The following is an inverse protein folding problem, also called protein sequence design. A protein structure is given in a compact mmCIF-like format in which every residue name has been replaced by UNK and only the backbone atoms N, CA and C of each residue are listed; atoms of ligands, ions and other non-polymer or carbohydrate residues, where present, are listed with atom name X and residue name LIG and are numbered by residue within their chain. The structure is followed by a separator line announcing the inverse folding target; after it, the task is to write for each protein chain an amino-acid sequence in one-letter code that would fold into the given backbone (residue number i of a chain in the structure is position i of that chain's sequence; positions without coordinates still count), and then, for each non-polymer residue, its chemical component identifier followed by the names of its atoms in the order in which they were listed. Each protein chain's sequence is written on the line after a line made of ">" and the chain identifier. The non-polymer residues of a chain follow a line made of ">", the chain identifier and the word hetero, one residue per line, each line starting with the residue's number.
data_IF_520426274644
#
_entry.id   IF_520426274644
#
_cell.length_a   1.000
_cell.length_b   1.000
_cell.length_c   1.000
_cell.angle_alpha   90.00
_cell.angle_beta   90.00
_cell.angle_gamma   90.00
#
_symmetry.space_group_name_H-M   'P 1'
#
loop_
_entity.id
_entity.type
_entity.pdbx_description
1 polymer ?
#
# COMPACT_ATOMS: atom_id res chain seq x y z
N UNK A 1 7.28 19.95 20.88
CA UNK A 1 6.13 20.84 21.40
C UNK A 1 6.04 21.51 19.75
N UNK A 2 5.09 20.96 18.85
CA UNK A 2 4.89 21.92 17.61
C UNK A 2 3.34 22.19 17.74
N UNK A 3 3.08 23.40 17.79
CA UNK A 3 1.95 23.99 17.75
C UNK A 3 1.20 23.57 16.28
N UNK A 4 0.05 22.50 16.89
CA UNK A 4 -0.81 22.38 15.73
C UNK A 4 -1.58 24.02 15.16
N UNK A 5 -1.18 24.34 14.37
CA UNK A 5 -1.38 25.70 13.64
C UNK A 5 -2.66 25.04 12.92
N UNK A 6 -3.55 24.69 13.63
CA UNK A 6 -5.12 25.06 12.91
C UNK A 6 -5.21 26.42 12.23
N UNK A 7 -5.12 26.02 10.97
CA UNK A 7 -6.10 27.21 10.02
C UNK A 7 -7.34 26.69 10.00
N UNK A 8 -8.04 27.15 10.96
CA UNK A 8 -9.64 27.11 11.10
C UNK A 8 -9.94 27.79 10.01
N UNK A 9 -10.24 27.64 9.60
CA UNK A 9 -11.17 28.18 8.07
C UNK A 9 -12.15 28.12 7.76
N UNK A 10 -13.29 27.18 8.64
CA UNK A 10 -14.48 26.20 8.31
C UNK A 10 -14.75 25.55 9.36
N UNK A 11 -16.06 25.63 10.41
CA UNK A 11 -16.49 24.87 11.55
C UNK A 11 -17.26 23.77 10.80
N UNK A 12 -17.04 22.14 10.05
CA UNK A 12 -18.20 21.85 9.92
C UNK A 12 -19.06 21.33 10.70
N UNK A 13 -20.09 21.44 11.19
CA UNK A 13 -21.33 20.66 12.59
C UNK A 13 -21.90 20.08 11.37
N UNK A 14 -21.48 18.92 12.40
CA UNK A 14 -22.59 17.47 11.81
C UNK A 14 -23.48 17.81 12.34
N UNK A 15 -24.20 18.13 11.09
CA UNK A 15 -25.36 18.61 10.29
C UNK A 15 -26.77 17.41 10.45
N UNK A 16 -26.76 17.09 11.46
CA UNK A 16 -28.31 15.76 11.29
C UNK A 16 -29.51 16.33 9.89
N UNK A 17 -29.74 15.98 9.02
CA UNK A 17 -30.75 16.42 8.14
C UNK A 17 -31.37 14.79 7.84
N UNK A 18 -32.85 15.13 8.41
CA UNK A 18 -34.17 14.77 7.40
C UNK A 18 -34.73 15.76 6.60
N UNK A 19 -34.83 14.59 5.32
CA UNK A 19 -34.74 14.81 3.85
C UNK A 19 -36.19 15.71 3.83
N UNK A 20 -36.69 16.48 2.63
CA UNK A 20 -37.24 16.24 1.72
C UNK A 20 -36.93 16.76 0.18
N UNK A 21 -37.25 15.84 -0.71
CA UNK A 21 -37.30 16.20 -2.64
C UNK A 21 -38.18 17.40 -2.78
N UNK A 22 -38.07 17.21 -4.16
CA UNK A 22 -37.26 18.61 -5.25
C UNK A 22 -37.84 19.26 -6.49
N UNK A 23 -37.39 19.65 -7.02
CA UNK A 23 -37.60 20.15 -8.09
C UNK A 23 -37.90 21.84 -8.94
N UNK A 24 -37.59 22.25 -9.83
CA UNK A 24 -36.58 22.69 -10.65
C UNK A 24 -36.48 24.07 -11.21
N UNK A 25 -36.03 24.02 -12.95
CA UNK A 25 -34.22 24.60 -12.94
C UNK A 25 -33.91 26.34 -13.65
N UNK A 26 -32.87 26.54 -13.71
CA UNK A 26 -32.79 27.82 -14.48
C UNK A 26 -31.81 27.74 -15.03
N UNK A 27 -31.39 27.18 -16.22
CA UNK A 27 -30.10 28.45 -16.91
C UNK A 27 -28.52 28.03 -17.10
N UNK A 28 -27.88 28.03 -18.19
CA UNK A 28 -26.31 27.41 -18.42
C UNK A 28 -25.61 28.82 -18.31
N UNK A 29 -24.48 29.29 -18.04
CA UNK A 29 -23.49 29.93 -18.52
C UNK A 29 -22.25 29.54 -18.82
N UNK A 30 -21.80 29.58 -20.33
CA UNK A 30 -20.54 28.92 -20.74
C UNK A 30 -19.49 29.82 -20.26
N UNK A 31 -18.06 29.49 -19.55
CA UNK A 31 -17.14 29.97 -19.77
C UNK A 31 -16.02 29.34 -20.32
N UNK A 32 -14.76 30.01 -20.68
CA UNK A 32 -13.40 28.75 -21.28
C UNK A 32 -12.69 28.36 -20.68
N UNK A 33 -12.08 27.30 -21.26
CA UNK A 33 -10.82 26.76 -20.59
C UNK A 33 -9.64 27.20 -20.69
N UNK A 34 -8.72 27.17 -20.05
CA UNK A 34 -7.29 27.73 -20.43
C UNK A 34 -6.79 26.47 -19.52
N UNK A 35 -6.01 25.57 -21.02
CA UNK A 35 -5.37 24.39 -20.31
C UNK A 35 -4.04 25.12 -19.77
N UNK A 36 -3.39 23.95 -18.41
CA UNK A 36 -2.36 24.28 -18.32
C UNK A 36 -2.08 22.74 -18.55
N UNK A 37 -0.63 22.13 -18.68
CA UNK A 37 -0.32 21.08 -18.89
C UNK A 37 0.40 20.39 -17.06
N UNK A 38 -0.38 18.75 -17.53
CA UNK A 38 0.22 18.34 -15.98
C UNK A 38 2.02 17.89 -16.35
N UNK A 39 2.31 18.02 -15.08
CA UNK A 39 3.65 17.83 -14.89
C UNK A 39 3.37 16.45 -13.65
N UNK A 40 4.35 15.65 -14.32
CA UNK A 40 4.16 14.11 -14.29
C UNK A 40 4.99 13.80 -12.82
N UNK A 41 4.66 13.58 -11.57
CA UNK A 41 5.47 13.45 -10.35
C UNK A 41 6.64 12.13 -10.72
N UNK A 42 8.03 12.05 -10.64
CA UNK A 42 9.04 11.11 -10.08
C UNK A 42 8.77 9.72 -9.65
N UNK A 43 8.99 8.73 -10.92
CA UNK A 43 8.83 7.21 -10.29
C UNK A 43 9.53 7.00 -8.93
N UNK A 44 9.00 6.93 -8.46
CA UNK A 44 10.38 5.81 -6.86
C UNK A 44 10.39 4.65 -7.48
N UNK A 45 11.33 3.76 -7.24
CA UNK A 45 11.82 2.60 -7.59
C UNK A 45 12.52 2.22 -6.37
N UNK A 46 11.82 1.52 -5.42
CA UNK A 46 11.74 0.56 -4.59
C UNK A 46 13.02 -0.35 -4.81
N UNK A 47 14.70 -0.49 -5.14
CA UNK A 47 15.42 -1.19 -4.75
C UNK A 47 15.52 -2.39 -3.88
N UNK A 48 15.55 -3.94 -4.51
CA UNK A 48 15.89 -4.71 -3.22
C UNK A 48 17.15 -4.98 -2.89
N UNK A 49 17.18 -4.85 -1.52
CA UNK A 49 18.04 -5.01 -1.22
C UNK A 49 19.12 -6.81 -1.39
N UNK A 50 20.25 -6.27 -1.80
CA UNK A 50 20.73 -7.13 -2.75
C UNK A 50 20.75 -9.00 -1.54
N UNK A 51 20.39 -10.19 -2.06
CA UNK A 51 19.79 -11.08 -1.59
C UNK A 51 21.53 -12.10 -1.92
N UNK A 52 22.59 -13.17 -1.39
CA UNK A 52 23.64 -13.63 -2.05
C UNK A 52 23.09 -15.28 -2.40
N UNK A 53 23.35 -15.06 -3.39
CA UNK A 53 22.87 -16.70 -4.06
C UNK A 53 23.00 -17.84 -2.81
N UNK A 54 22.42 -19.05 -3.02
CA UNK A 54 22.30 -20.14 -1.81
C UNK A 54 23.50 -20.85 -2.99
N UNK A 55 25.00 -21.41 -2.70
CA UNK A 55 25.49 -22.44 -3.28
C UNK A 55 24.99 -23.55 -3.23
N UNK A 56 24.81 -24.07 -4.47
CA UNK A 56 23.95 -25.54 -4.45
C UNK A 56 25.35 -26.80 -4.15
N UNK A 57 25.45 -27.10 -3.07
CA UNK A 57 26.10 -28.15 -3.29
C UNK A 57 25.43 -29.72 -3.75
N UNK A 58 26.47 -29.83 -5.21
CA UNK A 58 26.08 -30.65 -5.75
C UNK A 58 27.03 -31.76 -6.19
N UNK A 59 26.84 -33.34 -5.14
CA UNK A 59 27.82 -34.07 -5.27
C UNK A 59 28.46 -34.80 -6.29
N UNK A 60 29.80 -34.86 -6.12
CA UNK A 60 30.82 -35.65 -7.34
C UNK A 60 30.34 -36.84 -7.55
N UNK A 61 29.79 -37.09 -8.65
CA UNK A 61 30.22 -38.35 -9.50
C UNK A 61 31.54 -38.92 -9.62
N UNK A 62 32.29 -39.47 -9.74
CA UNK A 62 33.75 -39.73 -10.08
C UNK A 62 33.78 -40.57 -11.40
N UNK A 63 34.60 -39.89 -12.53
CA UNK A 63 35.54 -40.68 -13.74
C UNK A 63 36.85 -39.91 -13.90
N UNK A 64 37.34 -40.99 -13.76
CA UNK A 64 39.18 -40.99 -13.74
C UNK A 64 39.18 -41.44 -15.73
N UNK A 65 39.95 -40.64 -15.91
CA UNK A 65 41.51 -41.40 -17.19
C UNK A 65 41.63 -40.48 -17.96
N UNK A 66 43.00 -40.56 -17.94
CA UNK A 66 43.81 -40.55 -18.64
C UNK A 66 43.70 -38.98 -20.33
N UNK A 67 45.47 -38.44 -20.69
CA UNK A 67 46.39 -38.53 -20.55
C UNK A 67 47.47 -37.59 -20.63
N UNK A 68 48.27 -37.26 -20.29
CA UNK A 68 49.94 -36.87 -20.76
C UNK A 68 49.81 -35.66 -21.73
N UNK A 69 50.80 -35.32 -21.49
CA UNK A 69 52.12 -34.67 -20.82
C UNK A 69 53.15 -33.99 -21.69
N UNK A 70 53.85 -32.82 -20.78
CA UNK A 70 55.25 -32.53 -21.03
C UNK A 70 55.54 -31.62 -22.13
N UNK A 71 56.22 -30.35 -22.12
CA UNK A 71 57.22 -30.08 -21.49
C UNK A 71 57.80 -28.37 -21.91
N UNK A 72 58.17 -27.72 -20.71
CA UNK A 72 59.26 -26.94 -20.45
C UNK A 72 59.53 -25.83 -21.87
N UNK A 73 59.76 -24.63 -21.73
CA UNK A 73 61.12 -24.00 -21.45
C UNK A 73 60.88 -22.10 -20.97
N UNK A 74 61.76 -21.28 -20.37
CA UNK A 74 62.00 -20.18 -20.00
C UNK A 74 61.85 -19.05 -21.42
N UNK A 75 61.72 -18.08 -21.01
CA UNK A 75 62.57 -16.85 -20.66
C UNK A 75 61.90 -15.81 -21.11
N UNK A 76 62.56 -14.63 -20.58
CA UNK A 76 63.09 -13.08 -20.33
C UNK A 76 61.57 -12.34 -20.86
N UNK A 77 61.98 -11.02 -20.16
CA UNK A 77 60.97 -9.71 -19.92
C UNK A 77 60.99 -9.24 -20.89
N UNK A 78 60.05 -8.21 -21.24
CA UNK A 78 59.82 -6.79 -21.78
C UNK A 78 58.75 -6.29 -21.39
N UNK A 79 59.16 -5.32 -20.20
CA UNK A 79 57.95 -4.34 -19.98
C UNK A 79 57.61 -2.98 -20.86
N UNK A 80 56.70 -3.39 -21.61
CA UNK A 80 55.87 -2.32 -22.35
C UNK A 80 54.66 -1.92 -21.87
N UNK A 81 54.10 -0.78 -21.98
CA UNK A 81 53.18 0.21 -21.44
C UNK A 81 51.87 -0.17 -21.60
N UNK A 82 50.75 -0.32 -20.33
CA UNK A 82 49.19 -0.27 -20.18
C UNK A 82 48.96 0.70 -21.22
N UNK A 83 47.99 0.27 -21.94
CA UNK A 83 47.39 1.16 -22.54
C UNK A 83 46.39 1.30 -21.57
N UNK A 84 45.67 2.37 -20.85
CA UNK A 84 44.60 2.61 -20.03
C UNK A 84 43.05 1.98 -20.76
N UNK A 85 42.80 0.74 -20.63
CA UNK A 85 41.75 0.42 -21.58
C UNK A 85 40.83 1.14 -20.15
N UNK A 86 40.09 1.90 -20.85
CA UNK A 86 38.66 2.74 -20.43
C UNK A 86 37.93 1.51 -19.96
N UNK A 87 37.61 0.72 -18.99
CA UNK A 87 36.42 -0.51 -18.52
C UNK A 87 35.27 0.37 -18.31
N UNK A 88 34.31 0.47 -19.60
CA UNK A 88 33.20 0.98 -18.96
C UNK A 88 32.48 -0.59 -18.17
N UNK A 89 32.29 -0.11 -17.06
CA UNK A 89 31.73 -0.86 -15.94
C UNK A 89 30.04 -1.07 -16.84
N UNK A 90 29.89 -1.78 -17.57
CA UNK A 90 28.48 -2.03 -18.43
C UNK A 90 27.83 -2.52 -16.91
N UNK A 91 27.05 -2.03 -15.98
CA UNK A 91 26.12 -2.39 -15.24
C UNK A 91 25.12 -3.63 -15.52
N UNK A 92 26.01 -4.84 -15.12
CA UNK A 92 25.15 -6.16 -15.98
C UNK A 92 23.84 -6.16 -15.07
N UNK A 93 22.53 -5.57 -16.00
CA UNK A 93 21.06 -5.71 -15.46
C UNK A 93 21.01 -6.99 -14.99
N UNK A 94 20.40 -7.40 -13.75
CA UNK A 94 20.68 -8.86 -13.25
C UNK A 94 19.16 -8.67 -14.19
N UNK A 95 19.11 -9.78 -14.84
CA UNK A 95 17.57 -10.27 -15.46
C UNK A 95 17.25 -10.88 -14.68
N UNK A 96 16.03 -10.18 -14.23
CA UNK A 96 14.97 -10.95 -13.77
C UNK A 96 14.72 -11.89 -14.25
N UNK A 97 14.63 -13.13 -13.76
CA UNK A 97 13.83 -13.97 -14.48
C UNK A 97 12.07 -14.14 -14.02
N UNK A 98 11.31 -13.38 -14.80
CA UNK A 98 9.71 -12.92 -14.82
C UNK A 98 8.88 -14.40 -14.42
N UNK A 99 9.60 -15.57 -14.29
CA UNK A 99 9.04 -16.77 -14.02
C UNK A 99 9.24 -16.90 -12.54
N UNK A 100 10.46 -16.78 -12.28
CA UNK A 100 10.83 -17.43 -10.73
C UNK A 100 9.77 -16.43 -9.68
N UNK A 101 9.74 -17.47 -8.91
CA UNK A 101 9.08 -17.46 -7.72
C UNK A 101 9.81 -16.48 -6.85
N UNK A 102 9.37 -15.76 -5.96
CA UNK A 102 9.70 -15.15 -4.68
C UNK A 102 10.06 -16.23 -3.76
N UNK A 103 10.65 -16.24 -2.96
CA UNK A 103 10.83 -16.41 -1.30
C UNK A 103 12.15 -16.09 -0.67
N UNK A 104 11.55 -15.13 0.25
CA UNK A 104 12.50 -14.51 0.58
C UNK A 104 12.02 -13.64 2.05
N UNK A 105 12.99 -13.89 3.02
CA UNK A 105 12.83 -13.54 4.16
C UNK A 105 14.45 -12.98 4.36
N UNK A 106 14.10 -11.30 5.50
CA UNK A 106 14.91 -10.86 5.58
C UNK A 106 16.04 -11.41 6.64
N UNK A 107 17.53 -11.62 6.61
CA UNK A 107 18.09 -12.25 7.72
C UNK A 107 18.05 -11.60 8.73
N UNK A 108 17.76 -9.73 8.81
CA UNK A 108 17.61 -9.58 9.87
C UNK A 108 16.78 -9.39 10.55
N UNK A 109 15.49 -10.01 9.93
CA UNK A 109 13.96 -9.73 10.55
C UNK A 109 13.92 -11.34 12.12
N UNK A 110 12.97 -10.74 13.51
CA UNK A 110 12.51 -11.66 13.52
C UNK A 110 11.36 -13.03 12.93
N UNK A 111 11.87 -13.70 12.33
CA UNK A 111 11.00 -14.53 12.25
C UNK A 111 9.15 -14.35 12.68
N UNK A 112 8.98 -14.65 14.57
CA UNK A 112 8.21 -14.95 15.47
C UNK A 112 7.53 -13.52 15.55
N UNK A 113 8.53 -12.17 15.12
CA UNK A 113 7.50 -10.97 14.82
C UNK A 113 6.61 -10.59 13.87
N UNK A 114 6.70 -11.54 12.83
CA UNK A 114 5.75 -11.39 11.71
C UNK A 114 4.21 -12.29 11.75
N UNK A 115 3.37 -11.37 12.53
CA UNK A 115 2.22 -11.97 12.86
C UNK A 115 1.01 -11.39 12.19
N UNK A 116 1.53 -10.68 11.32
CA UNK A 116 0.53 -10.07 10.07
C UNK A 116 0.81 -10.02 8.28
N UNK A 117 -0.23 -10.54 7.61
CA UNK A 117 0.44 -10.74 6.18
C UNK A 117 -0.53 -9.99 5.63
N UNK A 118 0.02 -9.28 4.73
CA UNK A 118 -1.01 -8.91 3.19
C UNK A 118 -0.82 -10.13 2.21
N UNK A 119 -2.17 -10.49 1.75
CA UNK A 119 -2.19 -11.25 0.76
C UNK A 119 -3.10 -10.54 -0.68
N UNK A 120 -2.19 -10.99 -1.84
CA UNK A 120 -3.19 -10.98 -2.96
C UNK A 120 -3.29 -12.52 -3.83
N UNK A 121 -4.11 -12.74 -4.59
CA UNK A 121 -4.58 -14.05 -5.21
C UNK A 121 -5.39 -13.65 -5.94
N UNK A 122 -4.60 -13.69 -7.86
CA UNK A 122 -5.24 -12.77 -8.20
C UNK A 122 -4.98 -13.12 -9.81
N UNK A 123 -5.55 -13.34 -10.95
CA UNK A 123 -4.90 -13.30 -12.11
C UNK A 123 -3.71 -12.15 -12.39
N UNK A 124 -3.29 -12.52 -13.46
CA UNK A 124 -1.93 -11.78 -14.02
C UNK A 124 -2.33 -11.24 -14.75
N UNK A 125 -1.73 -10.21 -16.14
CA UNK A 125 -1.81 -9.55 -17.30
C UNK A 125 -1.04 -10.58 -17.66
N UNK A 126 -1.08 -12.20 -17.66
CA UNK A 126 -0.17 -12.90 -18.79
C UNK A 126 -0.87 -13.87 -18.58
N UNK A 127 -0.80 -14.69 -20.33
CA UNK A 127 -1.22 -15.93 -20.88
C UNK A 127 0.35 -17.32 -20.74
N UNK A 128 -0.45 -18.06 -20.17
CA UNK A 128 0.22 -19.36 -19.95
C UNK A 128 0.55 -20.04 -22.11
N UNK A 129 0.96 -20.62 -21.91
CA UNK A 129 1.57 -21.44 -23.65
C UNK A 129 0.56 -22.13 -24.32
N UNK A 130 -1.06 -22.26 -23.62
CA UNK A 130 -1.94 -22.48 -23.97
C UNK A 130 -3.41 -21.24 -23.85
N UNK A 131 -2.86 -20.22 -23.91
CA UNK A 131 -3.72 -19.23 -23.85
C UNK A 131 -4.63 -18.92 -22.68
N UNK A 132 -4.27 -18.94 -21.40
CA UNK A 132 -4.92 -19.44 -20.81
C UNK A 132 -4.00 -18.41 -19.70
N UNK A 133 -5.19 -17.71 -18.70
CA UNK A 133 -4.87 -17.00 -17.26
C UNK A 133 -3.54 -17.76 -16.88
N UNK A 134 -3.07 -17.07 -16.20
CA UNK A 134 -1.81 -17.45 -14.86
C UNK A 134 -2.51 -16.41 -13.84
N UNK A 135 -2.62 -17.19 -12.47
CA UNK A 135 -2.68 -16.55 -11.82
C UNK A 135 -1.60 -16.84 -10.54
N UNK A 136 -2.17 -16.10 -9.39
CA UNK A 136 -0.18 -15.82 -8.47
C UNK A 136 -1.00 -15.85 -7.23
N UNK A 137 -0.65 -16.10 -6.45
CA UNK A 137 -0.41 -15.56 -4.98
C UNK A 137 1.00 -15.04 -4.96
N UNK A 138 0.38 -14.09 -4.36
CA UNK A 138 1.82 -12.56 -3.33
C UNK A 138 1.26 -12.28 -2.27
N UNK A 139 2.43 -12.52 -1.24
CA UNK A 139 1.85 -12.76 0.26
C UNK A 139 3.17 -11.42 0.90
N UNK A 140 3.38 -10.67 1.45
CA UNK A 140 4.05 -9.69 2.25
C UNK A 140 3.42 -9.83 3.73
N UNK A 141 4.32 -9.11 4.65
CA UNK A 141 4.26 -8.53 5.48
C UNK A 141 4.30 -6.81 5.39
N UNK A 142 4.06 -6.28 6.63
CA UNK A 142 4.10 -4.36 6.27
C UNK A 142 5.44 -3.94 5.53
N UNK A 143 6.79 -4.79 6.13
CA UNK A 143 7.88 -4.07 6.29
C UNK A 143 8.64 -4.51 4.79
N UNK A 144 7.60 -5.75 4.27
CA UNK A 144 8.22 -6.66 3.05
C UNK A 144 9.89 -7.23 3.54
N UNK A 145 9.92 -7.29 4.59
CA UNK A 145 10.62 -8.32 4.95
C UNK A 145 10.57 -9.75 5.03
N UNK A 146 9.51 -10.05 4.69
CA UNK A 146 9.06 -11.44 4.42
C UNK A 146 8.03 -11.31 2.93
N UNK A 147 8.54 -11.85 1.89
CA UNK A 147 7.92 -11.41 0.27
C UNK A 147 7.84 -13.36 -0.21
N UNK A 148 6.81 -13.47 -0.65
CA UNK A 148 6.66 -15.06 -1.46
C UNK A 148 5.57 -14.46 -2.34
N UNK A 149 6.12 -15.34 -3.62
CA UNK A 149 5.30 -15.54 -4.80
C UNK A 149 4.63 -16.65 -4.89
N UNK A 150 3.97 -17.17 -5.74
CA UNK A 150 4.04 -18.82 -6.66
C UNK A 150 2.55 -18.31 -7.54
N UNK A 151 3.17 -19.01 -9.22
CA UNK A 151 1.93 -19.13 -10.12
C UNK A 151 0.88 -20.40 -10.02
N UNK A 152 -0.18 -20.00 -10.72
CA UNK A 152 -1.11 -21.16 -10.67
C UNK A 152 -1.70 -21.09 -11.92
N UNK A 153 -2.48 -22.30 -12.66
CA UNK A 153 -3.07 -22.28 -13.40
C UNK A 153 -4.77 -22.09 -13.32
N UNK A 154 -5.22 -21.63 -13.67
CA UNK A 154 -6.73 -21.16 -14.12
C UNK A 154 -7.30 -21.84 -13.22
N UNK A 155 -7.28 -23.46 -13.51
CA UNK A 155 -8.31 -24.54 -12.78
C UNK A 155 -7.58 -24.85 -11.71
N UNK A 156 -6.71 -24.38 -10.72
CA UNK A 156 -6.43 -24.57 -9.53
C UNK A 156 -6.61 -23.51 -8.55
N UNK A 157 -7.13 -22.75 -8.69
CA UNK A 157 -8.00 -21.77 -8.41
C UNK A 157 -9.38 -22.02 -6.84
N UNK A 158 -9.17 -22.55 -5.99
CA UNK A 158 -9.68 -22.69 -5.15
C UNK A 158 -9.08 -22.60 -3.18
N UNK A 159 -10.15 -23.06 -2.35
CA UNK A 159 -8.74 -22.57 -0.74
C UNK A 159 -8.40 -23.69 -0.52
N UNK A 160 -8.29 -24.75 -0.91
CA UNK A 160 -7.88 -26.10 -0.87
C UNK A 160 -6.47 -25.51 -1.23
N UNK A 161 -6.32 -25.41 -2.32
CA UNK A 161 -4.86 -25.19 -3.06
C UNK A 161 -4.55 -23.67 -2.44
N UNK A 162 -5.47 -22.39 -2.07
CA UNK A 162 -4.36 -21.82 -1.10
C UNK A 162 -4.18 -21.76 0.44
N UNK A 163 -4.86 -22.59 1.22
CA UNK A 163 -4.34 -23.61 2.12
C UNK A 163 -3.53 -23.82 1.73
N UNK A 164 -2.97 -24.87 1.19
CA UNK A 164 -1.84 -25.71 0.89
C UNK A 164 -0.49 -24.27 0.38
N UNK A 165 -0.53 -23.29 -0.34
CA UNK A 165 0.12 -22.72 -0.66
C UNK A 165 0.66 -21.97 0.73
N UNK A 166 -0.11 -21.48 1.53
CA UNK A 166 -0.23 -20.34 2.79
C UNK A 166 0.50 -21.38 3.59
N UNK A 167 -0.16 -22.48 4.09
CA UNK A 167 1.30 -23.10 4.87
C UNK A 167 2.86 -23.59 4.20
N UNK A 168 2.83 -23.52 3.23
CA UNK A 168 4.29 -23.53 2.54
C UNK A 168 5.34 -22.55 2.50
N UNK A 169 4.45 -21.09 2.46
CA UNK A 169 4.96 -20.00 2.56
C UNK A 169 5.51 -20.05 4.37
N UNK A 170 5.00 -20.64 5.58
CA UNK A 170 5.27 -20.75 6.79
C UNK A 170 6.35 -21.70 6.65
N UNK A 171 6.68 -22.98 5.99
CA UNK A 171 7.12 -24.29 5.91
C UNK A 171 8.72 -23.82 5.52
N UNK A 172 8.41 -22.72 4.20
CA UNK A 172 9.85 -22.59 3.00
C UNK A 172 10.42 -21.37 4.59
N UNK A 173 10.14 -20.74 4.53
CA UNK A 173 10.52 -19.18 5.69
C UNK A 173 10.59 -19.45 6.44
N UNK A 174 10.08 -20.52 7.54
CA UNK A 174 10.78 -20.89 8.77
C UNK A 174 10.11 -19.52 9.96
N UNK A 175 8.76 -18.91 9.26
CA UNK A 175 8.08 -18.07 9.65
C UNK A 175 6.56 -18.75 10.84
N UNK A 176 6.31 -18.06 11.63
CA UNK A 176 4.83 -19.09 12.14
C UNK A 176 3.68 -18.62 11.31
N UNK A 177 2.53 -18.85 11.31
CA UNK A 177 1.29 -18.81 10.88
C UNK A 177 1.00 -17.53 11.51
N UNK A 178 0.33 -16.68 10.62
CA UNK A 178 0.25 -15.27 11.56
C UNK A 178 -1.09 -15.18 12.07
N UNK A 179 -1.28 -14.29 13.05
CA UNK A 179 -2.71 -14.07 13.43
C UNK A 179 -3.34 -13.63 12.92
N UNK A 180 -2.94 -12.34 11.83
CA UNK A 180 -4.27 -13.09 10.88
C UNK A 180 -3.37 -11.94 9.43
N UNK A 181 -4.49 -12.42 8.17
CA UNK A 181 -3.75 -11.79 6.75
C UNK A 181 -5.20 -10.81 6.11
N UNK A 182 -4.60 -9.53 5.70
CA UNK A 182 -5.28 -8.77 5.54
C UNK A 182 -5.21 -8.94 3.78
N UNK A 183 -6.37 -8.57 3.02
CA UNK A 183 -6.44 -8.84 1.36
C UNK A 183 -7.56 -7.50 1.10
N UNK A 184 -6.99 -7.24 -0.09
CA UNK A 184 -7.87 -6.11 -0.56
C UNK A 184 -9.42 -6.07 -1.66
N UNK A 185 -8.83 -7.60 -2.41
CA UNK A 185 -9.74 -7.98 -2.82
C UNK A 185 -11.37 -8.73 -2.53
N UNK A 186 -12.40 -7.86 -2.28
CA UNK A 186 -13.92 -8.44 -2.22
C UNK A 186 -14.04 -9.80 -2.78
N UNK A 187 -13.81 -9.82 -4.07
CA UNK A 187 -14.20 -10.87 -4.70
C UNK A 187 -13.99 -12.17 -4.53
N UNK A 188 -12.50 -12.60 -3.75
CA UNK A 188 -11.71 -13.37 -2.78
C UNK A 188 -11.74 -13.81 -1.42
N UNK A 189 -12.99 -13.42 -0.98
CA UNK A 189 -13.16 -13.00 0.58
C UNK A 189 -13.88 -14.76 0.59
N UNK A 190 -14.52 -15.34 -0.03
CA UNK A 190 -14.73 -16.70 0.48
C UNK A 190 -13.74 -17.74 0.29
N UNK A 191 -12.94 -17.15 -1.06
CA UNK A 191 -11.36 -18.30 -0.78
C UNK A 191 -10.38 -18.24 0.16
N UNK A 192 -10.51 -16.68 0.42
CA UNK A 192 -9.44 -16.16 1.41
C UNK A 192 -10.19 -17.37 2.88
N UNK A 193 -11.28 -16.86 3.21
CA UNK A 193 -11.87 -16.54 4.49
C UNK A 193 -11.51 -18.05 4.82
N UNK A 194 -12.09 -19.23 3.80
CA UNK A 194 -12.34 -20.40 4.22
C UNK A 194 -10.87 -20.79 4.34
N UNK A 195 -9.91 -20.60 3.24
CA UNK A 195 -8.36 -20.95 3.76
C UNK A 195 -7.98 -20.38 4.69
N UNK A 196 -7.86 -19.36 5.43
CA UNK A 196 -7.61 -19.17 6.40
C UNK A 196 -8.04 -19.85 7.81
N UNK A 197 -9.08 -19.85 7.44
CA UNK A 197 -9.54 -20.71 8.95
C UNK A 197 -9.67 -22.06 8.83
N UNK A 198 -9.24 -22.61 8.06
CA UNK A 198 -8.44 -24.19 7.95
C UNK A 198 -7.52 -24.41 8.87
N UNK A 199 -6.58 -22.65 8.88
CA UNK A 199 -4.83 -22.95 9.08
C UNK A 199 -5.45 -22.44 10.84
N UNK A 200 -6.53 -21.28 10.91
CA UNK A 200 -6.73 -21.15 12.35
C UNK A 200 -6.56 -19.15 12.41
N UNK A 201 -6.28 -18.90 11.24
CA UNK A 201 -5.71 -17.38 11.15
C UNK A 201 -6.98 -16.52 10.71
N UNK A 202 -6.73 -15.49 11.11
CA UNK A 202 -8.23 -14.30 10.93
C UNK A 202 -7.98 -13.73 9.31
N UNK A 203 -8.79 -13.57 8.49
CA UNK A 203 -9.04 -13.11 7.42
C UNK A 203 -9.84 -11.76 7.88
N UNK A 204 -8.84 -10.56 6.93
CA UNK A 204 -9.21 -8.90 7.27
C UNK A 204 -9.59 -8.20 6.07
N UNK A 205 -10.94 -8.70 5.57
CA UNK A 205 -10.76 -7.57 4.11
C UNK A 205 -10.70 -6.45 4.82
N UNK A 206 -9.41 -5.71 4.39
CA UNK A 206 -8.93 -4.01 4.40
C UNK A 206 -7.92 -3.86 3.36
N UNK A 207 -8.39 -2.46 2.92
CA UNK A 207 -7.71 -1.58 1.71
C UNK A 207 -5.85 -1.22 2.48
N UNK A 208 -6.02 -1.51 4.00
CA UNK A 208 -4.48 -1.36 4.44
C UNK A 208 -3.96 -2.03 4.36
N UNK A 209 -3.50 -2.77 2.57
CA UNK A 209 -2.34 -3.95 2.52
C UNK A 209 -1.40 -2.75 1.65
N UNK A 210 -0.91 -1.77 2.07
CA UNK A 210 0.25 -0.77 1.91
C UNK A 210 1.35 -1.57 1.14
N UNK A 211 2.03 -2.22 1.36
CA UNK A 211 3.43 -2.54 0.82
C UNK A 211 3.11 -3.75 0.02
N UNK A 212 1.70 -4.62 0.13
CA UNK A 212 1.14 -5.60 -1.15
C UNK A 212 1.25 -4.57 -2.19
N UNK A 213 0.25 -3.64 -2.06
CA UNK A 213 -0.32 -2.47 -3.16
C UNK A 213 0.89 -1.84 -4.03
N UNK A 214 1.94 -1.08 -3.62
CA UNK A 214 3.26 -0.87 -3.90
C UNK A 214 4.22 -1.75 -4.40
N UNK A 215 4.34 -3.42 -4.10
CA UNK A 215 5.01 -4.25 -4.88
C UNK A 215 4.27 -4.87 -5.69
N UNK A 216 2.82 -4.83 -5.79
CA UNK A 216 2.33 -5.17 -6.84
C UNK A 216 2.52 -4.16 -8.09
N UNK A 217 2.59 -3.24 -7.60
CA UNK A 217 2.96 -2.06 -9.05
C UNK A 217 4.64 -2.14 -9.43
N UNK A 218 5.71 -2.74 -8.53
CA UNK A 218 7.10 -2.61 -8.86
C UNK A 218 6.88 -4.03 -9.88
N UNK A 219 6.33 -5.22 -9.69
CA UNK A 219 6.32 -5.98 -10.17
C UNK A 219 5.31 -6.36 -11.59
N UNK A 220 4.32 -5.29 -11.66
CA UNK A 220 3.78 -4.83 -12.98
C UNK A 220 4.99 -4.33 -13.92
N UNK A 221 5.77 -3.50 -13.18
CA UNK A 221 7.01 -2.80 -14.25
C UNK A 221 8.23 -3.84 -14.56
N UNK A 222 8.47 -4.52 -13.09
CA UNK A 222 9.78 -5.32 -13.15
C UNK A 222 9.76 -6.89 -13.57
N UNK A 223 8.24 -7.40 -13.30
CA UNK A 223 8.67 -8.92 -13.76
C UNK A 223 6.99 -9.11 -14.98
N UNK A 224 6.21 -8.67 -14.83
CA UNK A 224 4.91 -8.88 -15.43
C UNK A 224 4.93 -8.23 -16.85
N UNK A 225 5.60 -7.16 -17.27
CA UNK A 225 5.66 -6.54 -18.17
C UNK A 225 6.45 -7.05 -19.18
N UNK A 226 7.50 -8.02 -18.24
CA UNK A 226 8.65 -8.40 -18.93
C UNK A 226 8.62 -9.96 -19.44
N UNK A 227 7.35 -10.62 -18.55
CA UNK A 227 6.96 -11.98 -18.60
C UNK A 227 6.80 -12.26 -20.24
N UNK A 228 7.26 -13.63 -21.08
CA UNK A 228 7.24 -13.65 -22.43
C UNK A 228 5.63 -13.82 -22.98
N UNK A 229 4.85 -14.15 -21.68
CA UNK A 229 2.99 -14.02 -21.83
C UNK A 229 2.40 -13.02 -21.55
N UNK A 230 3.21 -12.21 -21.54
CA UNK A 230 2.59 -10.61 -20.80
C UNK A 230 1.81 -10.02 -21.97
N UNK A 231 0.34 -9.65 -21.92
CA UNK A 231 -0.76 -9.13 -22.18
C UNK A 231 -0.84 -7.72 -21.94
N UNK A 232 -0.44 -6.35 -22.99
CA UNK A 232 -0.19 -5.19 -22.58
C UNK A 232 -1.99 -4.86 -22.69
N UNK A 233 -2.23 -3.46 -21.68
CA UNK A 233 -3.80 -3.49 -21.95
C UNK A 233 -4.35 -4.22 -21.42
N UNK A 234 -4.24 -5.47 -20.70
CA UNK A 234 -5.16 -6.44 -20.01
C UNK A 234 -5.55 -5.41 -18.60
N UNK A 235 -7.03 -5.74 -18.84
CA UNK A 235 -7.75 -5.29 -17.42
C UNK A 235 -7.60 -6.17 -16.26
N UNK A 236 -7.65 -5.68 -14.76
CA UNK A 236 -7.53 -6.48 -13.76
C UNK A 236 -8.67 -7.57 -13.76
N UNK A 237 -8.60 -8.61 -13.37
CA UNK A 237 -10.61 -9.60 -13.49
C UNK A 237 -10.93 -9.49 -12.26
N UNK A 238 -10.49 -8.88 -11.39
CA UNK A 238 -10.68 -8.26 -9.79
C UNK A 238 -10.61 -7.03 -9.70
N UNK A 239 -11.62 -6.05 -10.21
CA UNK A 239 -11.44 -4.62 -10.12
C UNK A 239 -11.76 -4.06 -8.40
N UNK A 240 -11.38 -3.60 -8.06
CA UNK A 240 -11.69 -2.70 -6.47
C UNK A 240 -13.21 -2.16 -6.19
N UNK A 241 -13.57 -2.58 -5.53
CA UNK A 241 -15.04 -2.04 -5.28
C UNK A 241 -15.09 -0.89 -4.82
N UNK A 242 -15.76 0.22 -5.54
CA UNK A 242 -15.75 1.47 -5.21
C UNK A 242 -17.71 1.85 -4.52
N UNK A 243 -17.95 1.72 -3.58
CA UNK A 243 -19.64 1.41 -3.34
C UNK A 243 -19.73 2.61 -3.28
N UNK A 244 -21.35 3.20 -3.53
CA UNK A 244 -21.48 4.55 -2.35
C UNK A 244 -21.81 4.74 -0.93
N UNK A 245 -21.16 5.60 -0.76
CA UNK A 245 -20.88 5.98 0.59
C UNK A 245 -22.96 6.11 1.20
N UNK A 246 -22.57 4.92 2.19
CA UNK A 246 -23.67 4.97 3.45
C UNK A 246 -23.74 5.60 4.85
N UNK A 247 -24.59 5.37 5.58
CA UNK A 247 -25.25 6.32 6.72
C UNK A 247 -24.00 5.87 7.29
N UNK A 248 -23.02 6.68 8.46
CA UNK A 248 -22.47 6.50 9.41
C UNK A 248 -22.95 6.10 10.72
N UNK A 249 -22.46 4.84 11.49
CA UNK A 249 -23.02 4.64 12.37
C UNK A 249 -22.98 5.28 13.37
N UNK A 250 -24.04 5.28 14.25
CA UNK A 250 -23.74 6.71 15.35
C UNK A 250 -23.34 6.81 16.25
N UNK A 251 -22.49 5.86 16.82
CA UNK A 251 -20.96 5.75 17.72
C UNK A 251 -20.01 6.39 16.76
N UNK A 252 -19.73 6.67 15.93
CA UNK A 252 -18.82 7.04 15.01
C UNK A 252 -18.40 8.65 14.51
N UNK A 253 -19.61 9.25 14.73
CA UNK A 253 -19.56 10.67 14.89
C UNK A 253 -19.09 11.10 15.87
N UNK A 254 -18.28 12.21 15.34
CA UNK A 254 -17.26 12.91 16.54
C UNK A 254 -18.50 14.42 16.77
N UNK A 255 -18.56 15.56 17.81
CA UNK A 255 -18.99 16.54 17.85
C UNK A 255 -18.83 17.44 16.93
N UNK A 256 -17.23 17.86 16.78
CA UNK A 256 -16.86 18.58 15.43
C UNK A 256 -15.60 18.10 14.67
N UNK A 257 -15.69 18.48 13.78
CA UNK A 257 -14.24 18.34 12.53
C UNK A 257 -14.04 19.73 12.20
N UNK A 258 -12.61 19.44 11.70
CA UNK A 258 -12.08 20.82 10.75
C UNK A 258 -10.91 20.09 9.86
N UNK A 259 -11.10 20.10 9.14
CA UNK A 259 -9.08 20.24 8.04
C UNK A 259 -8.57 20.86 8.52
N UNK A 260 -7.52 20.31 8.93
CA UNK A 260 -6.24 20.49 9.44
C UNK A 260 -5.18 20.65 8.18
N UNK A 261 -3.70 20.95 8.82
CA UNK A 261 -2.57 20.41 8.07
C UNK A 261 -1.48 20.35 8.91
N UNK A 262 -0.44 19.68 9.17
CA UNK A 262 0.50 19.06 9.62
C UNK A 262 2.08 19.15 8.97
N UNK A 263 2.76 20.13 9.71
CA UNK A 263 4.00 19.59 8.80
C UNK A 263 4.83 18.14 8.71
N UNK A 264 5.42 17.85 7.81
CA UNK A 264 5.79 16.23 7.88
C UNK A 264 6.33 15.89 9.00
N UNK A 265 7.49 16.48 9.25
CA UNK A 265 8.13 16.13 10.78
C UNK A 265 7.08 16.31 12.24
N UNK A 266 6.20 17.09 11.99
CA UNK A 266 4.98 16.69 13.22
C UNK A 266 4.08 15.47 13.20
N UNK A 267 3.71 14.98 11.77
CA UNK A 267 3.31 13.54 11.40
C UNK A 267 4.27 12.47 11.65
N UNK A 268 5.60 12.22 11.41
CA UNK A 268 6.40 11.58 11.70
C UNK A 268 6.53 11.44 13.85
N UNK A 269 6.17 12.25 13.94
CA UNK A 269 6.84 12.78 15.80
C UNK A 269 5.02 12.02 16.16
N UNK A 270 4.26 12.46 15.71
CA UNK A 270 2.89 11.44 15.96
C UNK A 270 2.95 10.16 15.75
N UNK A 271 3.89 9.35 14.43
CA UNK A 271 3.50 8.05 14.34
C UNK A 271 4.20 7.52 15.04
N UNK A 272 5.92 8.06 15.31
CA UNK A 272 6.47 7.66 16.23
C UNK A 272 6.24 7.20 17.67
N UNK A 273 5.13 8.38 18.28
CA UNK A 273 4.01 8.64 19.33
C UNK A 273 2.95 7.54 19.78
N UNK A 274 2.61 6.76 18.86
CA UNK A 274 1.46 5.92 18.54
C UNK A 274 1.79 4.56 19.69
N UNK A 275 2.96 4.17 19.73
CA UNK A 275 2.95 2.91 20.91
C UNK A 275 3.29 3.79 22.06
N UNK A 276 3.92 4.93 22.25
CA UNK A 276 3.93 5.82 23.65
C UNK A 276 2.94 6.66 24.09
N UNK A 277 1.99 7.46 23.51
CA UNK A 277 1.83 8.33 23.74
C UNK A 277 -0.24 7.73 23.70
N UNK A 278 -0.19 7.23 22.84
CA UNK A 278 -1.77 7.01 22.36
C UNK A 278 -2.36 5.67 22.13
N UNK A 279 -3.20 5.22 22.37
CA UNK A 279 -3.58 3.73 22.70
C UNK A 279 -4.24 3.23 21.58
N UNK A 280 -4.86 4.48 20.26
CA UNK A 280 -5.81 3.73 19.51
C UNK A 280 -5.07 4.65 18.23
N UNK A 281 -4.82 3.89 17.02
CA UNK A 281 -4.16 4.56 15.77
C UNK A 281 -3.87 3.34 14.99
N UNK A 282 -2.89 3.89 14.31
CA UNK A 282 -2.48 2.95 12.84
C UNK A 282 -1.33 3.59 12.26
N UNK A 283 0.18 3.83 12.33
CA UNK A 283 1.17 4.10 11.68
C UNK A 283 1.54 3.75 10.29
N UNK A 284 1.86 4.37 9.36
CA UNK A 284 2.85 3.60 7.97
C UNK A 284 4.25 3.86 8.52
N UNK A 285 5.18 2.97 8.31
CA UNK A 285 6.87 3.16 8.27
C UNK A 285 6.97 3.62 6.66
N UNK A 286 6.77 5.18 6.64
CA UNK A 286 7.15 5.79 5.85
C UNK A 286 8.56 5.73 5.24
N UNK A 287 9.49 5.46 5.74
CA UNK A 287 10.95 5.23 5.07
C UNK A 287 11.00 3.98 4.54
N UNK A 288 10.55 2.86 4.81
CA UNK A 288 10.11 1.65 4.13
C UNK A 288 9.32 1.85 2.97
N UNK A 289 8.34 2.92 3.03
CA UNK A 289 7.50 2.57 1.84
C UNK A 289 8.23 4.14 0.72
N UNK A 290 9.33 4.63 0.86
CA UNK A 290 9.69 5.63 0.20
C UNK A 290 9.30 6.70 0.18
N UNK A 291 8.52 7.12 1.29
CA UNK A 291 8.08 8.39 0.87
C UNK A 291 9.48 9.77 1.41
N UNK A 292 9.73 10.16 0.81
CA UNK A 292 10.62 11.35 0.59
C UNK A 292 9.71 12.56 0.25
N UNK A 293 9.53 13.44 1.51
CA UNK A 293 8.84 14.65 1.68
C UNK A 293 9.94 15.70 2.79
N UNK A 294 9.65 16.35 2.21
CA UNK A 294 10.37 17.56 2.89
C UNK A 294 9.74 18.18 4.64
N UNK A 295 10.29 17.88 5.10
CA UNK A 295 9.61 18.32 6.35
C UNK A 295 8.78 18.98 6.81
N UNK A 296 8.85 20.52 5.98
CA UNK A 296 7.91 21.20 5.86
C UNK A 296 6.60 21.28 5.18
N UNK A 297 6.47 20.10 4.46
CA UNK A 297 5.86 19.88 3.90
C UNK A 297 4.75 19.47 4.55
N UNK A 298 3.27 20.57 4.15
CA UNK A 298 2.27 20.34 4.84
C UNK A 298 1.48 18.96 4.36
N UNK A 299 1.41 18.17 5.07
CA UNK A 299 0.25 17.08 4.97
C UNK A 299 -1.41 17.22 5.68
N UNK A 300 -1.84 16.85 4.82
CA UNK A 300 -3.59 17.20 4.95
C UNK A 300 -4.23 16.19 6.23
N UNK A 301 -5.04 16.69 6.67
CA UNK A 301 -5.69 15.85 7.78
C UNK A 301 -7.20 16.28 8.04
N UNK A 302 -7.98 15.55 8.95
CA UNK A 302 -8.77 15.69 9.33
C UNK A 302 -8.85 15.69 11.04
N UNK A 303 -8.98 16.24 11.46
CA UNK A 303 -9.11 16.88 13.31
C UNK A 303 -11.06 16.54 13.64
N UNK A 304 -10.81 15.93 14.54
CA UNK A 304 -12.35 15.22 15.02
C UNK A 304 -12.17 15.45 16.60
N UNK A 305 -13.03 16.61 17.10
CA UNK A 305 -13.26 16.58 18.29
C UNK A 305 -14.34 15.89 18.72
N UNK A 306 -14.18 15.42 20.19
CA UNK A 306 -15.20 14.63 20.58
C UNK A 306 -15.36 14.53 22.46
N UNK A 307 -16.29 15.13 22.76
CA UNK A 307 -16.59 14.62 24.73
C UNK A 307 -16.30 13.48 24.60
N UNK A 308 -16.14 12.38 23.43
CA UNK A 308 -16.41 10.61 23.62
C UNK A 308 -15.13 10.67 22.79
N UNK A 309 -13.99 11.46 22.70
CA UNK A 309 -12.42 10.98 21.73
C UNK A 309 -12.76 9.64 22.43
N UNK A 310 -12.07 9.14 23.50
CA UNK A 310 -11.65 7.66 23.64
C UNK A 310 -12.43 6.86 23.54
N UNK A 311 -13.93 6.51 23.76
CA UNK A 311 -14.43 5.52 23.32
C UNK A 311 -14.87 5.65 21.70
N UNK A 312 -14.80 6.88 20.85
CA UNK A 312 -14.77 7.34 20.02
C UNK A 312 -13.31 7.05 19.21
N UNK A 313 -12.23 6.56 19.91
CA UNK A 313 -11.23 6.36 19.35
C UNK A 313 -11.32 5.17 19.09
N UNK A 314 -11.44 4.29 20.29
CA UNK A 314 -11.38 2.52 20.15
C UNK A 314 -12.78 1.89 19.20
N UNK A 315 -13.43 2.61 18.93
CA UNK A 315 -14.56 2.08 17.79
C UNK A 315 -14.00 2.06 16.41
N UNK A 316 -13.35 3.40 15.97
CA UNK A 316 -12.74 3.74 14.92
C UNK A 316 -11.27 3.02 14.45
N UNK A 317 -10.76 2.44 15.99
CA UNK A 317 -9.90 1.52 15.72
C UNK A 317 -10.43 -0.06 15.11
N UNK A 318 -11.35 -0.21 15.48
CA UNK A 318 -11.70 -1.31 15.21
C UNK A 318 -12.17 -1.88 13.62
N UNK A 319 -12.41 -0.35 13.16
CA UNK A 319 -12.43 -0.07 11.56
C UNK A 319 -11.24 0.20 11.19
N UNK A 320 -11.24 -1.02 9.72
CA UNK A 320 -10.07 -0.96 9.06
C UNK A 320 -10.12 0.32 7.71
N UNK A 321 -9.72 1.45 9.00
CA UNK A 321 -9.94 2.80 8.18
C UNK A 321 -8.59 3.00 7.23
N UNK A 322 -9.00 3.32 6.21
CA UNK A 322 -8.29 3.64 4.78
C UNK A 322 -8.19 4.95 4.45
N UNK A 323 -8.85 5.62 3.94
CA UNK A 323 -9.20 6.98 3.74
C UNK A 323 -9.75 7.67 3.75
N UNK A 324 -9.78 9.27 4.54
CA UNK A 324 -10.50 10.25 4.23
C UNK A 324 -10.45 10.79 2.73
N UNK A 325 -11.89 11.43 2.10
CA UNK A 325 -12.03 12.09 0.44
C UNK A 325 -13.13 13.36 0.81
N UNK A 326 -13.63 13.80 0.17
CA UNK A 326 -14.28 15.01 0.18
C UNK A 326 -14.72 15.16 -1.50
N UNK A 327 -16.10 14.37 -1.19
CA UNK A 327 -17.17 15.40 -2.15
C UNK A 327 -17.82 16.08 -2.01
N UNK A 328 -17.25 17.29 -2.90
CA UNK A 328 -17.36 18.56 -3.35
C UNK A 328 -18.80 18.88 -4.21
N UNK A 329 -19.27 17.86 -4.80
CA UNK A 329 -20.44 17.69 -5.18
C UNK A 329 -21.74 17.26 -4.37
N UNK A 330 -21.42 16.66 -3.88
CA UNK A 330 -22.26 16.68 -2.34
C UNK A 330 -22.21 17.41 -1.09
N UNK A 331 -21.01 18.07 -1.25
CA UNK A 331 -20.75 18.64 0.41
C UNK A 331 -20.26 17.91 1.25
N UNK A 332 -19.64 16.62 1.21
CA UNK A 332 -19.32 15.74 2.74
C UNK A 332 -18.48 15.34 2.53
N UNK A 333 -17.41 15.16 3.74
CA UNK A 333 -16.75 14.22 3.98
C UNK A 333 -16.96 12.69 4.08
N UNK A 334 -16.55 12.04 3.37
CA UNK A 334 -15.87 10.35 3.47
C UNK A 334 -15.50 10.05 3.85
N UNK A 335 -15.69 9.08 4.84
CA UNK A 335 -14.70 7.88 5.39
C UNK A 335 -14.52 6.46 4.83
N UNK A 336 -13.47 6.07 4.31
CA UNK A 336 -13.39 4.73 3.97
C UNK A 336 -13.13 3.68 4.71
N UNK A 337 -13.47 2.76 5.08
CA UNK A 337 -13.07 1.35 6.22
C UNK A 337 -13.18 0.06 5.40
N UNK A 338 -12.58 -0.70 5.71
CA UNK A 338 -12.45 -2.17 5.32
C UNK A 338 -11.88 -2.30 3.60
N UNK A 339 -12.55 -3.18 2.85
CA UNK A 339 -12.12 -3.62 1.74
C UNK A 339 -13.39 -2.51 1.04
N UNK A 340 -14.71 -2.48 1.15
CA UNK A 340 -15.68 -1.86 0.61
C UNK A 340 -16.68 -1.37 1.35
N UNK A 341 -16.47 -0.42 2.28
CA UNK A 341 -17.34 0.45 3.34
C UNK A 341 -16.69 1.33 2.93
N UNK A 342 -18.00 2.43 2.63
CA UNK A 342 -17.98 3.90 2.45
C UNK A 342 -18.75 4.41 3.16
N UNK A 343 -18.47 5.48 4.12
CA UNK A 343 -19.41 6.32 4.84
C UNK A 343 -19.70 7.80 4.56
N UNK A 344 -20.64 8.50 4.70
CA UNK A 344 -20.99 9.69 5.07
C UNK A 344 -20.20 10.23 6.12
N UNK A 345 -19.53 10.72 6.29
CA UNK A 345 -18.34 10.75 7.77
C UNK A 345 -19.20 12.13 8.23
N UNK A 346 -19.86 13.32 7.51
CA UNK A 346 -20.88 14.65 8.30
C UNK A 346 -20.32 15.14 6.51
N UNK A 347 -21.18 16.50 6.84
CA UNK A 347 -21.71 17.45 5.86
C UNK A 347 -20.96 18.26 5.77
N UNK A 348 -20.64 19.41 5.14
CA UNK A 348 -20.54 20.88 5.46
C UNK A 348 -21.26 21.62 4.81
N UNK A 349 -21.20 22.75 4.77
CA UNK A 349 -22.34 23.73 3.93
C UNK A 349 -21.80 24.14 2.97
N UNK A 350 -22.41 23.80 1.96
CA UNK A 350 -22.02 24.49 0.68
C UNK A 350 -22.25 25.78 0.36
N UNK A 351 -20.82 26.42 0.45
CA UNK A 351 -20.44 28.06 0.25
C UNK A 351 -19.07 28.03 -0.63
N UNK A 352 -19.15 28.82 -1.33
CA UNK A 352 -17.95 28.90 -2.22
C UNK A 352 -16.67 28.90 -1.76
N UNK A 353 -16.25 29.12 -0.24
CA UNK A 353 -15.15 29.48 0.41
C UNK A 353 -15.30 28.22 0.96
N UNK A 354 -16.40 27.62 1.89
CA UNK A 354 -16.55 25.64 2.08
C UNK A 354 -16.02 25.15 0.96
N UNK A 355 -16.14 25.24 -0.35
CA UNK A 355 -15.95 24.30 -1.37
C UNK A 355 -14.62 24.66 -1.63
N UNK A 356 -13.98 25.65 -2.12
CA UNK A 356 -12.93 25.64 -1.94
C UNK A 356 -11.83 25.34 -0.65
N UNK A 357 -11.92 25.49 0.17
CA UNK A 357 -11.07 24.60 1.17
C UNK A 357 -11.30 23.08 0.94
N UNK A 358 -12.64 22.60 0.71
CA UNK A 358 -12.45 21.34 0.26
C UNK A 358 -12.09 20.90 -0.60
N UNK A 359 -11.82 21.45 -1.95
CA UNK A 359 -10.95 21.16 -2.63
C UNK A 359 -9.53 21.55 -2.85
N UNK A 360 -9.01 22.51 -1.85
CA UNK A 360 -7.64 22.64 -1.52
C UNK A 360 -6.97 22.09 -0.87
N UNK A 361 -7.70 21.16 0.29
CA UNK A 361 -7.86 19.98 0.95
C UNK A 361 -7.49 18.88 0.01
N UNK A 362 -8.26 18.33 -1.24
CA UNK A 362 -7.84 17.37 -1.52
C UNK A 362 -6.66 17.64 -2.41
N UNK A 363 -6.67 18.84 -3.09
CA UNK A 363 -5.44 18.90 -3.76
C UNK A 363 -3.99 19.12 -2.81
N UNK A 364 -4.07 19.09 -1.69
CA UNK A 364 -3.14 18.88 -0.86
C UNK A 364 -2.65 17.29 -0.72
N UNK A 365 -3.65 17.05 -0.53
CA UNK A 365 -3.29 15.52 -0.32
C UNK A 365 -2.25 14.14 -1.30
N UNK A 366 -3.47 15.47 -2.59
CA UNK A 366 -2.78 14.55 -3.79
C UNK A 366 -1.24 14.99 -3.88
N UNK A 367 -0.71 16.29 -3.52
CA UNK A 367 0.29 16.77 -3.57
C UNK A 367 1.56 16.32 -2.59
N UNK A 368 1.13 15.43 -1.53
CA UNK A 368 1.37 14.82 -1.18
C UNK A 368 1.66 13.27 -0.84
N UNK A 369 1.36 12.63 -1.95
CA UNK A 369 1.26 11.52 -2.92
C UNK A 369 0.18 10.60 -2.69
N UNK A 370 -1.10 11.42 -1.67
CA UNK A 370 -2.02 10.67 -1.20
C UNK A 370 -1.95 10.68 0.40
N UNK A 371 -0.77 10.98 1.01
CA UNK A 371 -0.50 10.83 2.14
C UNK A 371 -1.22 11.91 3.43
N UNK A 372 -2.32 11.46 3.85
CA UNK A 372 -3.16 12.19 4.85
C UNK A 372 -3.13 11.47 6.13
N UNK A 373 -4.30 12.12 7.37
CA UNK A 373 -4.22 11.80 8.63
C UNK A 373 -5.42 11.59 9.37
N UNK A 374 -5.99 11.19 9.67
CA UNK A 374 -7.08 10.96 10.66
C UNK A 374 -6.60 11.47 12.32
N UNK A 375 -7.20 12.46 12.79
CA UNK A 375 -6.76 12.46 14.44
C UNK A 375 -8.26 12.86 15.05
N UNK A 376 -8.23 12.22 16.50
CA UNK A 376 -9.68 12.55 17.66
C UNK A 376 -8.81 12.96 18.47
N UNK A 377 -9.38 14.01 18.53
CA UNK A 377 -9.18 14.48 19.98
C UNK A 377 -10.18 15.47 21.31
N UNK A 378 -10.19 15.78 22.42
CA UNK A 378 -11.25 16.32 23.19
C UNK A 378 -11.16 17.50 23.21
N UNK A 379 -10.76 18.16 22.38
CA UNK A 379 -10.73 19.90 21.71
C UNK A 379 -10.08 19.86 20.52
N UNK A 380 -10.67 20.00 19.79
CA UNK A 380 -9.72 21.31 18.51
C UNK A 380 -8.00 21.72 18.49
N UNK A 381 -8.42 22.70 19.59
CA UNK A 381 -7.26 23.53 20.14
C UNK A 381 -6.43 22.57 21.12
N UNK A 382 -6.69 21.47 21.30
CA UNK A 382 -5.53 20.91 22.09
C UNK A 382 -4.21 20.31 21.50
N UNK A 383 -3.49 20.16 22.11
CA UNK A 383 -1.82 20.02 21.71
C UNK A 383 -1.86 18.98 21.38
N UNK A 384 -2.17 17.54 21.82
CA UNK A 384 -2.84 16.24 21.84
C UNK A 384 -4.07 15.67 21.28
N UNK A 385 -4.16 14.26 20.45
CA UNK A 385 -4.86 13.76 20.28
C UNK A 385 -4.97 12.04 21.05
N UNK A 386 -6.14 11.58 20.84
CA UNK A 386 -6.33 10.58 21.62
C UNK A 386 -6.37 9.17 20.67
N UNK A 387 -6.48 9.33 19.21
CA UNK A 387 -5.93 8.68 18.59
C UNK A 387 -5.84 9.56 16.90
N UNK A 388 -5.00 8.47 16.37
CA UNK A 388 -3.86 9.14 15.16
C UNK A 388 -3.98 8.21 14.13
N UNK A 389 -4.52 7.96 12.71
CA UNK A 389 -4.17 7.41 11.50
C UNK A 389 -3.71 8.07 10.63
N UNK A 390 -2.65 7.59 10.21
CA UNK A 390 -1.81 7.74 9.34
C UNK A 390 -2.52 6.91 8.10
N UNK A 391 -3.22 7.83 6.68
CA UNK A 391 -3.16 6.97 5.62
C UNK A 391 -2.97 7.58 4.26
N UNK A 392 -3.24 6.35 3.88
CA UNK A 392 -2.54 6.49 2.39
C UNK A 392 -3.05 5.96 1.25
N UNK A 393 -3.47 6.94 0.51
CA UNK A 393 -4.94 6.95 -0.93
C UNK A 393 -4.07 6.49 -2.05
N UNK A 394 -3.53 5.33 -2.24
CA UNK A 394 -2.87 4.87 -3.35
C UNK A 394 -4.05 4.96 -4.73
N UNK A 395 -3.40 4.84 -5.93
CA UNK A 395 -4.35 4.41 -6.99
C UNK A 395 -4.50 2.78 -7.58
N UNK A 396 -5.27 2.16 -7.93
CA UNK A 396 -5.64 0.99 -8.07
C UNK A 396 -4.53 0.35 -8.65
N UNK A 397 -3.95 -1.06 -7.93
CA UNK A 397 -2.61 -1.50 -8.68
C UNK A 397 -2.94 -1.76 -10.26
N UNK A 398 -2.28 -1.75 -11.21
CA UNK A 398 -2.24 -2.43 -12.52
C UNK A 398 -2.52 -3.85 -12.91
N UNK A 399 -3.12 -4.69 -11.90
CA UNK A 399 -3.49 -5.85 -11.70
C UNK A 399 -4.12 -6.69 -10.67
#
# INVERSE_FOLDING_TARGET
>A
MTTATAIVAGHGLALRRSLPLPNPPGRATTSVSLSARPVTPARCMIVPPTSPSPRSRRCRSISSESSTAASAAADIANEEADPVDEEEEEEEEEVVDPQAEVCYLDPDADPESIREWELDFCSRPILDARGKKVWELVVCDATLSLQFTRYFPNNAINSVTLRDALSSVSEALGVPMPDRVRFFRSQMQTIITRACGELGVKAVPSRRCVSLLLWLEERYEVVYSRHPGFQAGTRPLLALDNPFPTTLPENLFGDKWAFVQLPFSAVREEVESLGRRYAFGAGLDLDLLGFELDDSTLVPGVAVESSRAKPLAAWMNGLEISAMEVDTGRASLILSAGVSTRYIYSGYQKTPAATQEAEAWEAAKKASGGLHFLAIQENLNSDGCVGFWLLLDLPPPPV
#
